data_IF_945333273846
#
_entry.id   IF_945333273846
#
_cell.length_a   1.000
_cell.length_b   1.000
_cell.length_c   1.000
_cell.angle_alpha   90.00
_cell.angle_beta   90.00
_cell.angle_gamma   90.00
#
_symmetry.space_group_name_H-M   'P 1'
#
loop_
_entity.id
_entity.type
_entity.pdbx_description
1 polymer ?
#
# COMPACT_ATOMS: atom_id res chain seq x y z
N UNK A 1 -33.96 38.81 -5.27
CA UNK A 1 -33.64 37.33 -6.42
C UNK A 1 -32.44 37.35 -6.72
N UNK A 2 -31.84 38.08 -8.03
CA UNK A 2 -30.44 37.57 -8.21
C UNK A 2 -29.17 37.77 -7.21
N UNK A 3 -29.30 38.63 -6.09
CA UNK A 3 -27.84 38.59 -4.81
C UNK A 3 -28.02 37.40 -4.36
N UNK A 4 -29.51 36.30 -4.04
CA UNK A 4 -29.62 35.36 -3.61
C UNK A 4 -29.17 34.11 -4.13
N UNK A 5 -29.32 34.16 -5.76
CA UNK A 5 -29.37 33.41 -6.84
C UNK A 5 -27.29 33.32 -6.32
N UNK A 6 -26.83 34.33 -6.63
CA UNK A 6 -25.22 34.70 -6.61
C UNK A 6 -25.04 34.30 -5.28
N UNK A 7 -25.62 34.05 -3.94
CA UNK A 7 -24.99 33.56 -3.16
C UNK A 7 -24.86 32.37 -3.19
N UNK A 8 -25.85 31.84 -3.32
CA UNK A 8 -26.09 30.12 -3.55
C UNK A 8 -25.00 29.58 -4.68
N UNK A 9 -24.63 29.95 -5.44
CA UNK A 9 -24.13 29.83 -6.59
C UNK A 9 -22.44 29.76 -6.15
N UNK A 10 -22.33 31.38 -5.39
CA UNK A 10 -20.97 30.89 -4.68
C UNK A 10 -20.39 29.97 -3.92
N UNK A 11 -21.79 30.13 -2.64
CA UNK A 11 -21.50 28.75 -1.88
C UNK A 11 -21.71 26.96 -2.62
N UNK A 12 -21.81 27.11 -3.68
CA UNK A 12 -22.48 25.67 -3.83
C UNK A 12 -20.39 25.31 -4.91
N UNK A 13 -19.95 26.84 -5.79
CA UNK A 13 -18.96 26.32 -5.78
C UNK A 13 -17.40 25.78 -4.82
N UNK A 14 -17.77 26.78 -3.79
CA UNK A 14 -17.33 26.43 -2.53
C UNK A 14 -16.94 25.62 -1.50
N UNK A 15 -18.50 24.39 -1.30
CA UNK A 15 -18.39 23.36 -1.09
C UNK A 15 -17.96 22.13 -2.30
N UNK A 16 -18.35 22.67 -3.71
CA UNK A 16 -17.35 21.69 -4.47
C UNK A 16 -16.01 21.68 -4.12
N UNK A 17 -15.06 23.25 -3.96
CA UNK A 17 -13.93 23.19 -4.26
C UNK A 17 -13.35 22.44 -2.76
N UNK A 18 -13.85 22.86 -1.52
CA UNK A 18 -13.76 22.11 -0.06
C UNK A 18 -13.39 20.59 -0.48
N UNK A 19 -14.64 20.13 -1.08
CA UNK A 19 -14.91 18.37 -0.55
C UNK A 19 -13.82 18.25 -1.76
N UNK A 20 -13.30 18.57 -2.90
CA UNK A 20 -12.19 17.85 -3.77
C UNK A 20 -10.80 18.30 -3.04
N UNK A 21 -10.76 19.10 -2.22
CA UNK A 21 -9.25 19.09 -1.49
C UNK A 21 -8.59 18.31 -1.05
N UNK A 22 -7.41 17.52 -1.30
CA UNK A 22 -6.18 16.44 -0.77
C UNK A 22 -6.26 16.89 0.81
N UNK A 23 -6.87 16.01 1.76
CA UNK A 23 -6.97 16.20 2.87
C UNK A 23 -6.15 14.97 3.27
N UNK A 24 -6.39 13.88 3.11
CA UNK A 24 -5.89 12.58 3.88
C UNK A 24 -4.76 12.02 3.54
N UNK A 25 -3.96 11.77 3.63
CA UNK A 25 -2.98 10.75 3.02
C UNK A 25 -3.27 9.41 3.53
N UNK A 26 -3.01 8.55 2.54
CA UNK A 26 -3.13 7.13 2.28
C UNK A 26 -2.39 6.39 0.99
N UNK A 27 -2.06 4.80 1.73
CA UNK A 27 -1.79 3.54 0.31
C UNK A 27 -3.17 3.89 0.43
N UNK A 28 -2.64 4.09 -1.30
CA UNK A 28 -4.00 3.76 -2.12
C UNK A 28 -3.72 2.30 -3.43
N UNK A 29 -4.77 1.82 -3.35
CA UNK A 29 -4.65 0.64 -4.44
C UNK A 29 -5.63 0.70 -5.59
N UNK A 30 -5.19 0.57 -6.69
CA UNK A 30 -5.98 1.37 -7.98
C UNK A 30 -5.50 -0.14 -8.75
N UNK A 31 -6.93 -0.54 -9.78
CA UNK A 31 -7.13 -1.45 -10.73
C UNK A 31 -6.13 -1.15 -11.40
N UNK A 32 -4.90 -2.52 -12.00
CA UNK A 32 -4.06 -1.85 -13.18
C UNK A 32 -3.84 -1.62 -14.65
N UNK A 33 -5.37 -1.87 -14.78
CA UNK A 33 -6.08 -1.63 -16.43
C UNK A 33 -6.81 -0.23 -16.20
N UNK A 34 -7.73 -0.30 -15.77
CA UNK A 34 -8.59 1.36 -15.54
C UNK A 34 -8.04 2.23 -14.17
N UNK A 35 -7.29 2.21 -13.69
CA UNK A 35 -6.40 3.53 -13.04
C UNK A 35 -7.60 3.34 -11.84
N UNK A 36 -8.71 2.81 -11.38
CA UNK A 36 -9.88 3.15 -11.10
C UNK A 36 -9.23 2.74 -9.59
N UNK A 37 -9.64 3.61 -8.21
CA UNK A 37 -9.17 3.26 -6.94
C UNK A 37 -10.37 2.45 -6.41
N UNK A 38 -9.95 1.08 -5.89
CA UNK A 38 -10.13 -0.02 -5.46
C UNK A 38 -10.49 0.08 -3.92
N UNK A 39 -9.61 0.30 -3.69
CA UNK A 39 -9.24 0.44 -1.71
C UNK A 39 -8.39 1.33 -1.58
N UNK A 40 -8.42 2.11 0.26
CA UNK A 40 -7.29 2.76 0.61
C UNK A 40 -7.08 2.19 1.78
N UNK A 41 -6.18 2.69 2.44
CA UNK A 41 -5.71 2.41 3.76
C UNK A 41 -5.17 3.89 4.15
N UNK A 42 -5.41 4.78 5.18
CA UNK A 42 -4.91 5.90 6.04
C UNK A 42 -4.03 5.73 6.49
N UNK A 43 -2.98 6.15 6.28
CA UNK A 43 -1.93 6.14 6.53
C UNK A 43 -0.57 7.15 6.52
N UNK A 44 0.17 7.54 7.74
CA UNK A 44 0.95 9.17 7.74
C UNK A 44 2.39 8.78 7.35
N UNK A 45 3.04 9.79 7.43
CA UNK A 45 4.49 9.90 7.08
C UNK A 45 5.66 8.83 8.46
N UNK A 46 6.07 7.97 8.07
CA UNK A 46 6.49 6.73 9.45
C UNK A 46 5.65 6.03 9.96
N UNK A 47 5.30 5.78 8.96
CA UNK A 47 3.91 4.33 9.23
C UNK A 47 4.84 3.48 8.05
N UNK A 48 4.16 2.04 8.89
CA UNK A 48 5.01 1.56 8.37
C UNK A 48 4.15 0.07 7.79
N UNK A 49 4.36 -1.01 6.88
CA UNK A 49 3.80 -2.50 6.08
C UNK A 49 4.40 -2.93 5.77
N UNK A 50 3.88 -4.58 6.12
CA UNK A 50 4.45 -5.48 5.37
C UNK A 50 3.69 -5.64 4.35
N UNK A 51 3.60 -6.79 3.59
CA UNK A 51 2.76 -7.27 2.96
C UNK A 51 3.78 -8.81 3.04
N UNK A 52 2.58 -10.19 3.07
CA UNK A 52 3.57 -10.97 2.86
C UNK A 52 2.82 -11.88 2.16
N UNK A 53 3.40 -12.98 1.62
CA UNK A 53 2.93 -13.63 0.53
C UNK A 53 3.42 -15.41 0.48
N UNK A 54 2.36 -16.36 0.63
CA UNK A 54 3.07 -17.19 0.01
C UNK A 54 4.16 -18.11 -0.92
N UNK A 55 5.05 -18.19 -0.96
CA UNK A 55 5.84 -18.22 -2.00
C UNK A 55 5.27 -20.01 -2.45
N UNK A 56 5.34 -19.66 -4.08
CA UNK A 56 4.52 -20.60 -4.99
C UNK A 56 5.30 -22.27 -5.02
N UNK A 57 6.29 -22.40 -5.20
CA UNK A 57 7.30 -23.31 -4.84
C UNK A 57 7.74 -23.73 -3.48
N UNK A 58 8.36 -23.23 -2.21
CA UNK A 58 8.03 -23.69 -1.48
C UNK A 58 6.94 -23.44 -0.36
N UNK A 59 6.27 -23.31 -0.45
CA UNK A 59 5.19 -22.76 0.18
C UNK A 59 5.47 -22.25 1.62
N UNK A 60 6.75 -21.49 1.43
CA UNK A 60 6.78 -20.93 3.00
C UNK A 60 6.33 -19.28 2.50
N UNK A 61 6.40 -18.12 4.07
CA UNK A 61 5.79 -17.23 3.71
C UNK A 61 7.43 -16.31 3.27
N UNK A 62 6.87 -15.59 2.53
CA UNK A 62 7.91 -14.14 2.16
C UNK A 62 7.14 -12.74 2.76
N UNK A 63 8.15 -12.29 3.16
CA UNK A 63 7.91 -10.72 3.83
C UNK A 63 8.64 -10.03 3.27
N UNK A 64 8.03 -9.02 3.09
CA UNK A 64 8.29 -7.34 1.86
C UNK A 64 8.21 -6.56 3.13
N UNK A 65 8.98 -5.78 3.71
CA UNK A 65 8.54 -4.38 4.85
C UNK A 65 8.59 -3.01 4.36
N UNK A 66 7.91 -2.32 4.43
CA UNK A 66 7.85 -1.03 3.79
C UNK A 66 7.64 0.42 4.99
N UNK A 67 8.35 1.47 4.61
CA UNK A 67 7.79 2.68 5.63
C UNK A 67 7.52 3.60 4.52
N UNK A 68 6.25 4.33 4.71
CA UNK A 68 5.63 5.58 3.89
C UNK A 68 6.77 6.78 4.19
N UNK A 69 7.43 7.50 3.16
CA UNK A 69 8.45 8.35 3.55
C UNK A 69 8.01 9.63 2.74
N UNK A 70 7.21 10.28 3.17
CA UNK A 70 6.57 11.53 2.09
C UNK A 70 5.59 11.06 1.23
N UNK A 71 5.29 11.33 0.22
CA UNK A 71 4.73 10.38 -0.68
C UNK A 71 5.24 9.80 -1.84
N UNK A 72 6.19 8.99 -0.88
CA UNK A 72 6.78 7.22 -1.51
C UNK A 72 6.40 6.26 -0.49
N UNK A 73 6.98 4.94 -1.07
CA UNK A 73 6.98 3.67 -0.26
C UNK A 73 8.56 3.23 -0.29
N UNK A 74 9.02 3.23 0.85
CA UNK A 74 10.41 3.21 1.21
C UNK A 74 10.77 1.80 1.43
N UNK A 75 11.30 0.61 1.01
CA UNK A 75 11.19 -0.58 1.33
C UNK A 75 12.59 -0.73 2.09
N UNK A 76 12.23 -1.43 3.26
CA UNK A 76 13.36 -1.60 4.31
C UNK A 76 13.72 -3.04 4.01
N UNK A 77 13.03 -4.41 4.34
CA UNK A 77 13.47 -5.65 4.12
C UNK A 77 12.88 -6.65 3.36
N UNK A 78 13.60 -7.21 3.29
CA UNK A 78 12.87 -9.25 2.37
C UNK A 78 13.15 -10.01 3.63
N UNK A 79 12.08 -10.69 4.10
CA UNK A 79 12.74 -11.81 5.01
C UNK A 79 11.95 -13.01 4.08
N UNK A 80 12.71 -14.14 3.92
CA UNK A 80 12.38 -15.54 3.43
C UNK A 80 12.82 -16.76 4.30
N UNK A 81 12.35 -17.74 4.17
CA UNK A 81 13.01 -19.31 4.77
C UNK A 81 14.07 -20.13 3.19
N UNK A 82 13.53 -20.08 2.35
CA UNK A 82 14.45 -20.30 1.25
C UNK A 82 14.36 -19.71 0.26
N UNK A 83 15.96 -19.60 -0.37
CA UNK A 83 15.95 -19.04 -2.06
C UNK A 83 14.67 -20.03 -2.85
N UNK A 84 14.84 -19.78 -4.09
CA UNK A 84 13.58 -19.49 -4.90
C UNK A 84 13.99 -18.78 -5.83
N UNK A 85 12.81 -18.84 -6.71
CA UNK A 85 12.14 -18.06 -8.30
C UNK A 85 12.62 -16.65 -7.28
N UNK A 86 12.59 -15.41 -8.02
CA UNK A 86 12.23 -14.18 -7.82
C UNK A 86 12.55 -13.84 -6.24
N UNK A 87 13.23 -14.76 -5.76
CA UNK A 87 14.26 -14.71 -3.93
C UNK A 87 15.25 -13.69 -4.55
N UNK A 88 16.12 -12.66 -4.26
CA UNK A 88 17.33 -12.29 -4.11
C UNK A 88 18.63 -13.10 -3.76
N UNK A 89 19.13 -12.82 -5.28
CA UNK A 89 20.41 -14.15 -4.96
C UNK A 89 21.75 -13.67 -4.34
N UNK A 90 21.57 -12.47 -4.64
CA UNK A 90 22.86 -11.69 -4.37
C UNK A 90 22.67 -10.04 -3.27
N UNK A 91 23.67 -10.13 -2.76
CA UNK A 91 23.92 -8.94 -1.88
C UNK A 91 24.27 -7.50 -2.13
N UNK A 92 23.88 -6.31 -2.61
CA UNK A 92 24.07 -5.39 -3.53
C UNK A 92 25.08 -3.99 -2.18
N UNK A 93 25.59 -3.36 -3.04
CA UNK A 93 26.35 -2.42 -1.94
C UNK A 93 25.41 -1.96 -1.52
N UNK A 94 25.73 -1.31 0.04
CA UNK A 94 24.19 -0.35 0.84
C UNK A 94 23.34 -1.75 1.47
N UNK A 95 23.33 -2.59 1.05
CA UNK A 95 22.48 -3.86 1.76
C UNK A 95 23.45 -4.50 2.35
N UNK A 96 22.35 -5.25 3.62
CA UNK A 96 22.87 -6.04 4.87
C UNK A 96 21.92 -7.36 4.64
N UNK A 97 22.82 -8.44 4.76
CA UNK A 97 22.26 -10.00 4.76
C UNK A 97 22.45 -10.40 6.45
N UNK A 98 21.55 -11.09 6.72
CA UNK A 98 21.33 -11.25 8.07
C UNK A 98 20.60 -12.71 7.90
N UNK A 99 21.11 -13.89 8.41
CA UNK A 99 20.55 -15.08 8.82
C UNK A 99 20.35 -15.49 9.92
N UNK A 100 18.85 -15.34 10.31
CA UNK A 100 18.66 -15.32 11.99
C UNK A 100 17.06 -16.56 12.22
N UNK A 101 16.99 -16.77 13.08
CA UNK A 101 16.16 -17.57 13.62
C UNK A 101 15.42 -18.67 12.36
N UNK A 102 16.11 -19.38 11.52
CA UNK A 102 16.02 -19.70 10.54
C UNK A 102 15.21 -19.40 9.35
N UNK A 103 15.49 -17.39 9.02
CA UNK A 103 15.27 -16.43 8.28
C UNK A 103 16.23 -16.33 7.59
N UNK A 104 16.35 -15.58 6.26
CA UNK A 104 17.10 -14.94 5.81
C UNK A 104 16.67 -13.61 5.84
N UNK A 105 17.02 -12.42 6.14
CA UNK A 105 16.82 -10.86 6.37
C UNK A 105 17.53 -10.09 5.34
N UNK A 106 17.29 -9.63 4.47
CA UNK A 106 17.70 -9.13 3.50
C UNK A 106 17.53 -7.38 3.60
N UNK A 107 17.99 -6.45 4.20
CA UNK A 107 18.08 -5.08 4.72
C UNK A 107 18.43 -4.69 3.18
N UNK A 108 17.53 -3.65 2.91
CA UNK A 108 17.81 -2.77 1.53
C UNK A 108 17.84 -1.10 2.28
N UNK A 109 18.39 -0.20 1.54
CA UNK A 109 18.33 1.23 1.58
C UNK A 109 18.25 1.59 0.67
N UNK A 110 17.52 3.16 1.17
CA UNK A 110 17.30 4.30 -0.39
C UNK A 110 17.14 3.64 -1.28
N UNK A 111 15.97 2.18 -1.34
CA UNK A 111 15.00 1.72 -2.12
C UNK A 111 13.62 2.59 -2.30
N UNK A 112 13.00 3.30 -2.93
CA UNK A 112 11.89 4.36 -3.11
C UNK A 112 11.53 3.72 -4.38
N UNK A 113 9.69 3.76 -3.73
CA UNK A 113 8.61 3.45 -5.33
C UNK A 113 7.61 4.77 -5.02
N UNK A 114 7.53 5.45 -6.09
CA UNK A 114 6.23 6.47 -6.39
C UNK A 114 5.04 5.35 -6.39
N UNK A 115 5.13 4.42 -7.12
CA UNK A 115 3.97 3.64 -7.16
C UNK A 115 4.93 2.39 -7.81
N UNK A 116 3.99 1.26 -6.55
CA UNK A 116 4.95 -0.35 -6.97
C UNK A 116 3.50 -1.29 -7.51
N UNK A 117 3.66 -2.35 -8.45
CA UNK A 117 2.67 -3.20 -8.97
C UNK A 117 2.67 -4.54 -8.04
N UNK A 118 1.43 -4.63 -7.69
CA UNK A 118 0.98 -6.59 -6.94
C UNK A 118 0.39 -6.88 -7.28
N UNK A 119 0.56 -8.21 -7.63
CA UNK A 119 -0.43 -8.88 -8.54
C UNK A 119 -0.92 -9.92 -7.21
N UNK A 120 -2.36 -9.96 -6.61
CA UNK A 120 -3.31 -10.87 -5.92
C UNK A 120 -3.45 -12.27 -6.42
N UNK A 121 -2.53 -12.88 -6.06
CA UNK A 121 -1.86 -14.27 -6.49
C UNK A 121 -3.37 -15.03 -6.60
N UNK A 122 -3.60 -16.43 -7.54
CA UNK A 122 -5.15 -17.11 -7.71
C UNK A 122 -5.33 -18.22 -6.46
N UNK A 123 -3.96 -18.64 -6.25
CA UNK A 123 -4.06 -20.33 -5.37
C UNK A 123 -3.43 -20.45 -4.14
N UNK A 124 -2.11 -20.20 -4.23
CA UNK A 124 -1.11 -20.52 -2.92
C UNK A 124 -0.72 -18.96 -2.43
N UNK A 125 -0.78 -18.23 -3.01
CA UNK A 125 0.18 -16.57 -2.65
C UNK A 125 -0.66 -15.99 -1.45
N UNK A 126 -1.94 -16.21 -1.10
CA UNK A 126 -2.57 -15.88 -0.07
C UNK A 126 -2.40 -14.39 0.75
N UNK A 127 -2.18 -13.47 -0.03
CA UNK A 127 -1.39 -11.97 0.40
C UNK A 127 -2.30 -11.43 1.16
N UNK A 128 -1.56 -10.81 2.34
CA UNK A 128 -1.90 -10.35 3.56
C UNK A 128 -0.99 -9.00 3.76
N UNK A 129 -1.71 -7.96 4.16
CA UNK A 129 -0.96 -6.89 4.55
C UNK A 129 -1.07 -6.82 6.10
N UNK A 130 0.60 -6.58 6.66
CA UNK A 130 0.02 -6.04 8.15
C UNK A 130 0.58 -4.80 7.96
N UNK A 131 -0.36 -3.57 8.80
CA UNK A 131 -0.21 -2.76 8.89
C UNK A 131 0.11 -2.30 10.68
N UNK A 132 1.23 -0.98 10.19
CA UNK A 132 1.88 -0.86 11.56
C UNK A 132 2.10 0.76 11.82
N UNK A 133 0.68 1.00 12.47
CA UNK A 133 0.81 2.64 12.59
C UNK A 133 1.36 3.03 14.59
N UNK A 134 2.26 4.28 14.52
CA UNK A 134 2.58 4.57 15.70
C UNK A 134 1.24 4.94 16.42
N UNK A 135 1.16 4.10 17.78
CA UNK A 135 0.57 3.68 18.99
C UNK A 135 -0.63 3.11 18.76
N UNK A 136 -0.91 2.21 17.62
CA UNK A 136 -1.68 1.59 17.29
C UNK A 136 -1.34 0.12 17.20
N UNK A 137 -2.25 -0.97 17.67
CA UNK A 137 -1.88 -2.52 17.53
C UNK A 137 -1.25 -2.39 15.73
N UNK A 138 -0.90 -3.69 15.79
CA UNK A 138 -0.67 -4.28 14.30
C UNK A 138 -1.84 -4.56 13.90
N UNK A 139 -2.67 -4.65 12.74
CA UNK A 139 -3.16 -5.35 12.30
C UNK A 139 -2.93 -6.22 10.56
N UNK A 140 -3.78 -7.34 10.50
CA UNK A 140 -3.38 -8.15 9.44
C UNK A 140 -5.18 -8.09 8.77
N UNK A 141 -4.68 -8.00 7.40
CA UNK A 141 -5.80 -7.56 6.41
C UNK A 141 -4.78 -8.60 5.26
N UNK A 142 -6.61 -9.36 4.96
CA UNK A 142 -6.61 -10.27 3.66
C UNK A 142 -6.62 -9.61 2.41
N UNK A 143 -5.90 -9.56 1.48
CA UNK A 143 -5.68 -9.09 0.21
C UNK A 143 -7.03 -9.78 -0.70
N UNK A 144 -7.77 -11.07 -0.23
CA UNK A 144 -8.73 -11.36 -1.06
C UNK A 144 -10.09 -10.92 -0.29
N UNK A 145 -10.03 -10.03 0.43
CA UNK A 145 -11.63 -9.18 1.17
C UNK A 145 -11.45 -7.92 0.67
N UNK A 146 -10.13 -7.67 -0.65
CA UNK A 146 -10.67 -6.19 -0.77
C UNK A 146 -10.12 -6.60 -2.82
N UNK A 147 -9.81 -7.43 -3.30
CA UNK A 147 -8.99 -7.39 -4.20
C UNK A 147 -9.27 -8.44 -5.04
N UNK A 148 -9.19 -8.86 -6.16
CA UNK A 148 -9.30 -10.21 -7.15
C UNK A 148 -8.67 -10.95 -7.42
N UNK A 149 -8.66 -11.98 -7.03
CA UNK A 149 -7.25 -12.96 -7.44
C UNK A 149 -6.87 -13.49 -8.62
N UNK A 150 -6.06 -12.82 -9.22
CA UNK A 150 -5.30 -12.96 -10.36
C UNK A 150 -4.99 -11.59 -10.86
N UNK A 151 -5.65 -10.79 -10.61
CA UNK A 151 -5.09 -8.86 -11.18
C UNK A 151 -4.59 -8.51 -10.38
N UNK A 152 -4.22 -7.54 -11.22
CA UNK A 152 -2.76 -6.48 -10.51
C UNK A 152 -3.01 -5.27 -10.36
N UNK A 153 -2.58 -4.62 -9.27
CA UNK A 153 -3.32 -2.92 -8.78
C UNK A 153 -1.67 -2.37 -8.20
N UNK A 154 -1.84 -1.44 -8.81
CA UNK A 154 -1.01 0.01 -8.65
C UNK A 154 -0.88 0.41 -6.78
N UNK A 155 0.08 0.06 -5.83
CA UNK A 155 0.16 0.97 -4.96
C UNK A 155 1.08 2.21 -4.98
N UNK A 156 0.29 2.62 -3.96
CA UNK A 156 1.14 4.34 -4.27
C UNK A 156 0.43 4.99 -3.15
N UNK A 157 1.53 5.97 -2.53
CA UNK A 157 1.22 7.54 -1.55
C UNK A 157 0.32 8.00 -1.70
N UNK A 158 -0.80 8.56 -1.96
CA UNK A 158 -1.24 9.40 -2.50
C UNK A 158 -2.30 10.37 -1.25
N UNK A 159 -2.21 11.73 -1.40
CA UNK A 159 -4.00 12.28 -0.61
C UNK A 159 -5.10 12.12 -1.16
N UNK A 160 -6.17 11.77 -0.27
CA UNK A 160 -7.27 11.36 -1.12
C UNK A 160 -8.18 13.18 -0.56
N UNK A 161 -9.16 13.37 -1.20
CA UNK A 161 -9.93 14.16 -1.40
C UNK A 161 -11.09 13.60 -0.25
N UNK A 162 -11.89 14.50 0.25
CA UNK A 162 -13.37 13.95 0.85
C UNK A 162 -13.75 13.30 0.21
N UNK A 163 -14.24 13.58 -1.35
CA UNK A 163 -15.32 12.82 -2.25
C UNK A 163 -14.09 11.05 -2.52
N UNK A 164 -13.04 11.42 -3.39
CA UNK A 164 -12.40 9.62 -3.08
C UNK A 164 -12.45 9.05 -2.08
N UNK A 165 -12.38 9.68 -0.21
CA UNK A 165 -12.69 8.90 0.57
C UNK A 165 -14.01 7.76 0.45
N UNK A 166 -14.97 9.19 0.06
CA UNK A 166 -16.45 8.78 0.34
C UNK A 166 -16.76 7.61 -0.53
N UNK A 167 -16.02 7.27 -1.72
CA UNK A 167 -16.32 6.51 -3.08
C UNK A 167 -15.50 5.58 -2.85
N UNK A 168 -14.76 5.59 -2.37
CA UNK A 168 -13.31 4.07 -1.70
C UNK A 168 -14.00 3.27 -0.88
N UNK A 169 -13.17 2.17 -1.00
CA UNK A 169 -13.00 1.09 0.36
C UNK A 169 -11.77 1.34 1.24
N UNK A 170 -12.71 1.91 2.56
CA UNK A 170 -11.54 1.91 3.34
C UNK A 170 -10.89 0.79 4.25
N UNK A 171 -9.89 -0.03 3.89
CA UNK A 171 -9.29 -1.31 4.41
C UNK A 171 -9.45 -1.40 5.65
N UNK A 172 -10.42 -2.13 6.71
CA UNK A 172 -10.04 -1.99 7.68
C UNK A 172 -10.15 -3.52 8.65
#
# INVERSE_FOLDING_TARGET
MKKIVSILFISAVCIILFINLPWKQALVFEEGRTKQQVAYLPMADGDAFDIIFVHSIHLTDVTESYVVTGQQIEQKMIRFSQYGIGMPAEVHEGERYEYKDGMHHLYVNDVYFDSMNIRNGKTVSNHRLVVKRRGERERQLQFNDYFVPGDWYAVSIQKLSLWQLWRGVEMR
#
